data_IF_808923177056
#
_entry.id   IF_808923177056
#
_cell.length_a   1.000
_cell.length_b   1.000
_cell.length_c   1.000
_cell.angle_alpha   90.00
_cell.angle_beta   90.00
_cell.angle_gamma   90.00
#
_symmetry.space_group_name_H-M   'P 1'
#
loop_
_entity.id
_entity.type
_entity.pdbx_description
1 polymer ?
#
# COMPACT_ATOMS: atom_id res chain seq x y z
N UNK A 1 14.91 6.04 -18.97
CA UNK A 1 14.66 7.30 -17.91
C UNK A 1 15.36 6.70 -16.58
N UNK A 2 16.48 7.19 -16.00
CA UNK A 2 17.49 6.86 -14.88
C UNK A 2 16.26 7.62 -13.45
N UNK A 3 15.64 6.27 -13.38
CA UNK A 3 15.32 6.67 -11.75
C UNK A 3 16.56 6.78 -10.71
N UNK A 4 17.17 8.38 -10.98
CA UNK A 4 17.87 8.72 -10.01
C UNK A 4 17.04 9.34 -8.47
N UNK A 5 17.66 8.29 -7.55
CA UNK A 5 17.32 9.08 -6.40
C UNK A 5 17.79 10.28 -5.55
N UNK A 6 17.87 11.41 -5.11
CA UNK A 6 18.58 11.94 -4.61
C UNK A 6 18.32 12.37 -3.09
N UNK A 7 20.22 11.92 -2.82
CA UNK A 7 20.20 11.97 -1.11
C UNK A 7 20.57 13.14 -0.64
N UNK A 8 19.91 13.40 0.51
CA UNK A 8 20.25 14.44 1.18
C UNK A 8 21.26 14.21 2.41
N UNK A 9 22.16 14.51 2.24
CA UNK A 9 23.32 14.40 3.70
C UNK A 9 23.11 15.98 4.56
N UNK A 10 23.58 14.92 6.00
CA UNK A 10 23.78 16.30 6.45
C UNK A 10 25.86 16.80 6.30
N UNK A 11 25.76 17.79 7.60
CA UNK A 11 27.04 18.15 7.74
C UNK A 11 28.41 17.39 8.22
N UNK A 12 27.81 16.33 8.39
CA UNK A 12 28.74 14.98 8.44
C UNK A 12 28.80 14.11 7.32
N UNK A 13 28.13 14.39 6.29
CA UNK A 13 28.14 13.64 5.19
C UNK A 13 27.62 12.13 5.45
N UNK A 14 26.47 12.14 6.54
CA UNK A 14 25.33 11.10 6.70
C UNK A 14 24.26 11.67 6.01
N UNK A 15 23.74 10.17 5.46
CA UNK A 15 22.16 10.83 4.90
C UNK A 15 20.96 10.95 5.25
N UNK A 16 20.79 11.30 5.30
CA UNK A 16 19.22 12.10 6.47
C UNK A 16 17.88 12.01 5.91
N UNK A 17 18.02 11.87 4.67
CA UNK A 17 16.54 11.71 3.71
C UNK A 17 16.91 11.89 2.38
N UNK A 18 15.86 11.13 1.20
CA UNK A 18 15.79 10.87 -0.08
C UNK A 18 14.63 11.58 -0.22
N UNK A 19 15.15 12.27 -1.59
CA UNK A 19 13.99 12.64 -2.59
C UNK A 19 13.51 11.60 -3.26
N UNK A 20 12.29 10.95 -3.34
CA UNK A 20 11.80 10.26 -5.03
C UNK A 20 10.68 10.64 -5.69
N UNK A 21 10.55 9.79 -7.19
CA UNK A 21 9.69 10.28 -7.23
C UNK A 21 8.28 9.76 -7.09
N UNK A 22 7.17 10.59 -7.66
CA UNK A 22 5.65 10.45 -6.63
C UNK A 22 5.64 9.21 -7.32
N UNK A 23 5.56 8.66 -8.19
CA UNK A 23 5.14 7.10 -8.96
C UNK A 23 5.96 5.91 -7.46
N UNK A 24 6.96 6.52 -7.37
CA UNK A 24 7.66 5.10 -6.67
C UNK A 24 7.86 5.51 -5.15
N UNK A 25 7.09 6.72 -4.78
CA UNK A 25 6.06 6.40 -3.69
C UNK A 25 5.27 6.12 -2.82
N UNK A 26 4.20 6.12 -3.97
CA UNK A 26 3.18 5.32 -4.02
C UNK A 26 3.28 3.84 -3.98
N UNK A 27 4.08 3.43 -4.82
CA UNK A 27 4.76 2.13 -4.48
C UNK A 27 5.01 1.37 -3.26
N UNK A 28 6.20 2.83 -2.64
CA UNK A 28 6.75 2.02 -1.30
C UNK A 28 5.33 2.52 -0.43
N UNK A 29 4.67 2.96 -0.70
CA UNK A 29 3.03 3.19 0.06
C UNK A 29 2.30 1.88 0.07
N UNK A 30 2.07 1.79 -0.60
CA UNK A 30 0.85 0.42 -1.42
C UNK A 30 1.81 -0.69 -0.98
N UNK A 31 3.08 -1.21 -0.66
CA UNK A 31 3.74 -1.62 0.56
C UNK A 31 3.31 -2.22 1.44
N UNK A 32 3.51 -0.93 2.40
CA UNK A 32 3.35 -0.74 3.86
C UNK A 32 2.48 -1.15 3.95
N UNK A 33 1.00 -0.52 3.80
CA UNK A 33 -0.55 -1.11 3.75
C UNK A 33 -0.79 -2.41 3.64
N UNK A 34 -0.16 -2.93 2.36
CA UNK A 34 -0.11 -4.48 2.17
C UNK A 34 0.57 -5.16 3.07
N UNK A 35 2.03 -4.47 3.40
CA UNK A 35 2.63 -5.59 4.66
C UNK A 35 1.96 -5.59 6.14
N UNK A 36 1.09 -4.20 6.20
CA UNK A 36 0.44 -3.88 7.23
C UNK A 36 -0.48 -4.97 7.89
N UNK A 37 -1.07 -5.59 6.63
CA UNK A 37 -2.63 -6.76 6.08
C UNK A 37 -1.62 -7.26 6.27
N UNK A 38 -0.65 -8.20 6.33
CA UNK A 38 0.67 -9.19 5.80
C UNK A 38 0.80 -9.54 7.26
N UNK A 39 0.74 -8.50 7.74
CA UNK A 39 1.85 -8.70 10.11
C UNK A 39 0.43 -9.82 10.34
N UNK A 40 -1.07 -10.52 9.98
CA UNK A 40 -1.48 -10.71 10.88
C UNK A 40 -2.07 -11.61 10.06
N UNK A 41 -1.65 -13.05 10.06
CA UNK A 41 -1.94 -14.64 9.69
C UNK A 41 -3.72 -14.65 9.68
N UNK A 42 -4.34 -14.25 10.19
CA UNK A 42 -5.79 -13.64 9.78
C UNK A 42 -6.14 -12.62 8.69
N UNK A 43 -5.25 -11.56 8.79
CA UNK A 43 -5.70 -10.81 7.84
C UNK A 43 -5.23 -11.20 6.41
N UNK A 44 -4.17 -11.91 6.52
CA UNK A 44 -3.33 -12.72 5.32
C UNK A 44 -4.04 -13.49 4.62
N UNK A 45 -4.95 -14.47 5.19
CA UNK A 45 -5.63 -15.23 5.51
C UNK A 45 -6.95 -14.68 4.54
N UNK A 46 -7.61 -13.52 5.09
CA UNK A 46 -8.70 -12.27 4.35
C UNK A 46 -8.25 -11.84 2.97
N UNK A 47 -7.19 -11.56 3.24
CA UNK A 47 -6.60 -10.82 1.98
C UNK A 47 -6.49 -11.81 0.57
N UNK A 48 -5.44 -13.13 0.74
CA UNK A 48 -6.02 -14.10 -0.33
C UNK A 48 -7.28 -14.44 -0.86
N UNK A 49 -8.21 -15.18 0.17
CA UNK A 49 -9.29 -15.29 0.03
C UNK A 49 -10.29 -13.95 -0.93
N UNK A 50 -10.16 -12.80 -0.53
CA UNK A 50 -10.80 -12.07 -1.20
C UNK A 50 -10.12 -11.24 -2.34
N UNK A 51 -8.77 -11.59 -2.71
CA UNK A 51 -8.63 -11.74 -3.96
C UNK A 51 -8.47 -13.04 -4.64
N UNK A 52 -9.30 -14.32 -4.39
CA UNK A 52 -9.53 -15.17 -5.46
C UNK A 52 -10.81 -14.75 -5.79
N UNK A 53 -11.78 -13.79 -5.03
CA UNK A 53 -13.34 -13.95 -5.46
C UNK A 53 -13.28 -13.06 -6.84
N UNK A 54 -14.69 -13.66 -7.90
CA UNK A 54 -15.31 -13.09 -8.73
C UNK A 54 -16.35 -12.61 -8.94
N UNK A 55 -17.11 -12.84 -7.76
CA UNK A 55 -18.36 -12.37 -7.41
C UNK A 55 -17.98 -11.05 -6.44
N UNK A 56 -18.92 -10.13 -6.79
CA UNK A 56 -19.49 -9.31 -5.97
C UNK A 56 -21.01 -8.92 -5.48
N UNK A 57 -21.22 -8.13 -4.74
CA UNK A 57 -22.22 -7.09 -4.92
C UNK A 57 -22.42 -6.06 -5.38
N UNK A 58 -23.86 -5.21 -5.46
CA UNK A 58 -23.35 -3.88 -5.89
C UNK A 58 -23.35 -2.70 -5.05
N UNK A 59 -23.24 -1.66 -5.55
CA UNK A 59 -22.84 -0.70 -4.06
C UNK A 59 -24.78 -0.79 -3.65
N UNK A 60 -25.82 -0.81 -4.12
CA UNK A 60 -26.96 -0.86 -3.52
C UNK A 60 -27.73 -1.77 -2.72
N UNK A 61 -27.17 -2.91 -3.38
CA UNK A 61 -27.80 -4.04 -2.65
C UNK A 61 -25.96 -4.18 -1.37
N UNK A 62 -25.00 -3.63 -1.20
CA UNK A 62 -24.23 -3.36 0.20
C UNK A 62 -24.99 -2.63 1.08
N UNK A 63 -25.38 -1.53 0.47
CA UNK A 63 -25.87 -0.26 1.32
C UNK A 63 -27.30 -0.71 1.90
N UNK A 64 -28.20 -1.47 1.15
CA UNK A 64 -29.55 -1.99 1.82
C UNK A 64 -29.01 -2.96 2.85
N UNK A 65 -27.77 -3.85 2.75
CA UNK A 65 -27.36 -4.87 3.94
C UNK A 65 -27.07 -4.18 4.57
N UNK A 66 -26.12 -3.28 4.50
CA UNK A 66 -25.50 -2.69 5.90
C UNK A 66 -26.51 -1.60 6.80
N UNK A 67 -27.72 -1.21 6.08
CA UNK A 67 -28.81 -0.50 6.48
C UNK A 67 -28.35 1.12 6.34
N UNK A 68 -27.44 1.76 5.40
CA UNK A 68 -27.13 2.80 5.46
C UNK A 68 -27.51 3.24 4.05
#
# INVERSE_FOLDING_TARGET
MTNELQYICDSEGQTVSVVVPIALWQEIMAEKETAYLLSSPAMKARLLTARKRQEGISLEAACEKLGI
#
